data_IF_290211040339
#
_entry.id   IF_290211040339
#
_cell.length_a   1.000
_cell.length_b   1.000
_cell.length_c   1.000
_cell.angle_alpha   90.00
_cell.angle_beta   90.00
_cell.angle_gamma   90.00
#
_symmetry.space_group_name_H-M   'P 1'
#
loop_
_entity.id
_entity.type
_entity.pdbx_description
1 polymer ?
#
# COMPACT_ATOMS: atom_id res chain seq x y z
N UNK A 1 6.35 -1.35 -20.22
CA UNK A 1 5.07 -0.53 -19.72
C UNK A 1 4.80 -2.08 -19.15
N UNK A 2 3.97 -2.60 -20.04
CA UNK A 2 3.41 -3.99 -19.54
C UNK A 2 3.73 -4.87 -18.64
N UNK A 3 5.02 -4.90 -18.59
CA UNK A 3 5.69 -5.84 -17.12
C UNK A 3 5.38 -5.00 -16.22
N UNK A 4 5.71 -4.17 -16.16
CA UNK A 4 5.64 -3.29 -14.64
C UNK A 4 3.85 -3.07 -14.25
N UNK A 5 3.23 -3.23 -15.14
CA UNK A 5 1.58 -3.22 -14.31
C UNK A 5 1.52 -4.39 -14.29
N UNK A 6 1.60 -5.63 -15.47
CA UNK A 6 1.47 -7.07 -14.35
C UNK A 6 2.36 -7.27 -13.74
N UNK A 7 3.53 -6.68 -13.04
CA UNK A 7 3.51 -7.21 -11.75
C UNK A 7 3.15 -5.89 -11.17
N UNK A 8 2.92 -4.66 -10.85
CA UNK A 8 2.02 -3.94 -9.94
C UNK A 8 0.47 -4.58 -9.76
N UNK A 9 -0.22 -5.55 -10.62
CA UNK A 9 -1.36 -5.80 -10.66
C UNK A 9 -0.87 -7.17 -9.33
N UNK A 10 -0.23 -8.06 -9.61
CA UNK A 10 0.16 -9.33 -9.05
C UNK A 10 0.44 -8.75 -7.53
N UNK A 11 1.49 -7.73 -7.47
CA UNK A 11 1.75 -7.34 -6.30
C UNK A 11 0.34 -6.57 -5.48
N UNK A 12 -0.23 -6.15 -5.71
CA UNK A 12 -1.38 -5.62 -5.43
C UNK A 12 -2.30 -6.77 -5.03
N UNK A 13 -2.82 -7.48 -5.54
CA UNK A 13 -3.39 -8.96 -5.86
C UNK A 13 -3.48 -9.65 -4.36
N UNK A 14 -2.11 -9.56 -4.25
CA UNK A 14 -1.02 -10.05 -2.99
C UNK A 14 -1.35 -10.19 -1.76
N UNK A 15 -1.06 -8.47 -1.83
CA UNK A 15 -1.22 -7.68 -0.39
C UNK A 15 -2.89 -7.81 0.05
N UNK A 16 -3.69 -7.84 -0.80
CA UNK A 16 -5.04 -7.45 -0.78
C UNK A 16 -5.51 -8.77 0.19
N UNK A 17 -5.14 -9.81 -0.20
CA UNK A 17 -5.06 -11.16 -0.04
C UNK A 17 -4.71 -11.88 1.26
N UNK A 18 -3.32 -11.25 1.32
CA UNK A 18 -2.73 -11.10 2.61
C UNK A 18 -3.52 -10.57 3.82
N UNK A 19 -3.94 -8.98 3.64
CA UNK A 19 -4.54 -8.68 4.28
C UNK A 19 -5.78 -8.76 4.83
N UNK A 20 -6.53 -9.27 4.11
CA UNK A 20 -7.88 -10.31 4.18
C UNK A 20 -7.87 -11.08 4.74
N UNK A 21 -6.94 -12.16 4.95
CA UNK A 21 -6.53 -13.48 5.46
C UNK A 21 -6.27 -13.21 6.96
N UNK A 22 -5.22 -12.35 6.74
CA UNK A 22 -4.83 -11.98 8.16
C UNK A 22 -5.60 -11.42 9.24
N UNK A 23 -6.51 -10.31 8.49
CA UNK A 23 -7.46 -9.68 9.20
C UNK A 23 -8.84 -10.65 9.61
N UNK A 24 -8.74 -11.46 8.87
CA UNK A 24 -9.89 -12.17 9.61
C UNK A 24 -9.68 -13.54 10.60
N UNK A 25 -7.98 -13.86 10.51
CA UNK A 25 -7.39 -14.14 11.48
C UNK A 25 -7.28 -14.05 12.78
N UNK A 26 -6.73 -12.53 12.61
CA UNK A 26 -6.33 -11.73 14.02
C UNK A 26 -7.43 -10.63 14.35
N UNK A 27 -8.42 -10.58 13.54
CA UNK A 27 -9.14 -9.44 13.85
C UNK A 27 -8.45 -8.23 14.39
N UNK A 28 -7.14 -8.13 14.20
CA UNK A 28 -6.23 -6.67 14.25
C UNK A 28 -6.49 -5.90 13.44
N UNK A 29 -6.97 -4.91 13.82
CA UNK A 29 -7.01 -3.64 12.61
C UNK A 29 -5.71 -3.52 12.07
N UNK A 30 -4.54 -3.53 12.61
CA UNK A 30 -3.30 -3.57 11.89
C UNK A 30 -2.73 -3.95 11.15
N UNK A 31 -3.46 -5.72 10.90
CA UNK A 31 -3.45 -6.34 9.60
C UNK A 31 -4.12 -5.80 8.56
N UNK A 32 -5.39 -4.78 8.26
CA UNK A 32 -6.14 -4.51 7.21
C UNK A 32 -4.93 -3.10 6.65
N UNK A 33 -3.53 -2.81 6.99
CA UNK A 33 -2.70 -1.92 6.77
C UNK A 33 -2.45 -1.88 5.36
N UNK A 34 -2.41 -3.09 4.67
CA UNK A 34 -2.01 -3.24 3.59
C UNK A 34 -2.82 -3.08 2.36
N UNK A 35 -4.21 -3.57 2.80
CA UNK A 35 -5.39 -3.23 2.23
C UNK A 35 -5.64 -1.57 1.94
N UNK A 36 -5.43 -1.03 3.36
CA UNK A 36 -5.46 0.40 2.64
C UNK A 36 -4.18 0.70 1.92
N UNK A 37 -3.00 0.49 2.26
CA UNK A 37 -2.16 1.01 1.40
C UNK A 37 -2.36 0.97 -0.70
N UNK A 38 -2.62 -0.42 -0.45
CA UNK A 38 -3.30 -0.85 -2.24
C UNK A 38 -3.88 0.11 -2.62
N UNK A 39 -5.10 0.10 -1.60
CA UNK A 39 -6.09 1.10 -2.35
C UNK A 39 -6.18 2.83 -2.65
N UNK A 40 -4.80 3.00 -1.71
CA UNK A 40 -4.77 4.49 -1.69
C UNK A 40 -3.06 4.42 -2.83
N UNK A 41 -2.58 3.45 -3.61
CA UNK A 41 -1.82 3.23 -4.52
C UNK A 41 -2.47 3.47 -5.56
N UNK A 42 -3.71 2.86 -5.82
CA UNK A 42 -5.17 3.11 -6.94
C UNK A 42 -5.22 4.03 -7.17
N UNK A 43 -5.19 5.12 -6.26
CA UNK A 43 -5.91 6.30 -6.27
C UNK A 43 -4.91 7.14 -7.03
N UNK A 44 -3.70 6.86 -6.09
CA UNK A 44 -2.44 8.04 -6.51
C UNK A 44 -2.26 7.48 -8.22
N UNK A 45 -2.33 6.26 -8.56
CA UNK A 45 -1.87 5.89 -9.87
C UNK A 45 -3.05 6.56 -10.53
N UNK A 46 -4.23 6.82 -10.72
CA UNK A 46 -5.16 7.16 -11.13
C UNK A 46 -5.01 8.72 -11.32
N UNK A 47 -3.94 9.49 -10.74
CA UNK A 47 -3.89 10.73 -11.07
C UNK A 47 -2.74 11.04 -12.20
N UNK A 48 -2.04 10.12 -12.53
CA UNK A 48 -1.10 9.64 -13.61
C UNK A 48 -1.73 9.69 -15.06
N UNK A 49 -2.80 8.37 -14.39
CA UNK A 49 -3.37 8.24 -15.39
C UNK A 49 -4.62 9.54 -16.57
N UNK A 50 -5.03 9.92 -15.33
CA UNK A 50 -6.07 10.83 -15.48
C UNK A 50 -5.44 12.04 -16.64
N UNK A 51 -4.28 12.30 -16.31
CA UNK A 51 -3.30 13.21 -16.94
C UNK A 51 -4.18 14.82 -16.64
N UNK A 52 -3.98 15.46 -15.95
CA UNK A 52 -5.02 17.13 -15.87
C UNK A 52 -4.12 17.48 -16.23
N UNK A 53 -4.59 19.04 -17.10
CA UNK A 53 -3.75 19.95 -17.20
C UNK A 53 -3.03 20.90 -15.69
N UNK A 54 -2.07 21.34 -15.58
CA UNK A 54 -2.16 22.06 -14.25
C UNK A 54 -2.83 22.78 -13.43
N UNK A 55 -3.37 22.86 -12.22
CA UNK A 55 -3.93 23.65 -11.78
C UNK A 55 -3.20 24.94 -11.36
N UNK A 56 -3.64 26.01 -11.80
CA UNK A 56 -3.18 27.29 -11.09
C UNK A 56 -1.37 27.48 -11.50
N UNK A 57 -0.83 26.55 -12.45
CA UNK A 57 0.68 26.83 -13.60
C UNK A 57 1.41 25.97 -12.16
N UNK A 58 1.55 25.07 -11.31
CA UNK A 58 2.01 25.20 -10.43
C UNK A 58 1.54 23.21 -10.01
N UNK A 59 0.56 22.73 -9.92
CA UNK A 59 0.16 21.44 -9.62
C UNK A 59 -0.38 20.68 -10.84
N UNK A 60 0.42 19.43 -10.79
CA UNK A 60 -0.06 19.11 -12.57
C UNK A 60 -0.46 17.90 -11.64
N UNK A 61 -0.86 16.85 -12.46
CA UNK A 61 -1.25 15.06 -12.38
C UNK A 61 -0.10 14.70 -11.66
N UNK A 62 0.84 14.96 -12.17
CA UNK A 62 2.54 14.08 -11.80
C UNK A 62 3.15 14.49 -10.54
N UNK A 63 2.90 15.59 -10.42
CA UNK A 63 3.21 16.21 -8.87
C UNK A 63 2.67 15.90 -8.13
N UNK A 64 1.30 16.08 -8.08
CA UNK A 64 0.25 15.19 -6.84
C UNK A 64 0.13 13.66 -6.43
N UNK A 65 0.91 12.86 -7.67
CA UNK A 65 1.24 11.03 -8.07
C UNK A 65 2.52 11.33 -7.03
N UNK A 66 3.43 12.13 -7.17
CA UNK A 66 4.08 12.15 -6.55
C UNK A 66 4.26 12.19 -4.82
N UNK A 67 3.18 13.48 -4.76
CA UNK A 67 3.16 13.29 -3.07
C UNK A 67 2.37 12.31 -2.42
N UNK A 68 1.03 11.91 -3.73
CA UNK A 68 0.10 10.61 -3.02
C UNK A 68 0.84 9.73 -2.57
N UNK A 69 2.05 9.00 -3.40
CA UNK A 69 2.84 7.76 -3.23
C UNK A 69 3.81 8.11 -1.98
N UNK A 70 4.35 9.46 -1.39
CA UNK A 70 5.20 9.41 -0.11
C UNK A 70 4.51 8.75 1.10
N UNK A 71 2.94 9.32 1.78
CA UNK A 71 2.48 8.38 2.51
C UNK A 71 2.13 7.12 2.56
N UNK A 72 1.59 6.36 1.67
CA UNK A 72 1.37 5.11 1.21
C UNK A 72 2.94 4.55 2.29
N UNK A 73 3.97 5.04 1.60
CA UNK A 73 5.54 4.28 1.87
C UNK A 73 5.73 4.38 3.26
N UNK A 74 5.47 5.84 4.37
CA UNK A 74 5.58 5.34 5.87
C UNK A 74 4.34 4.86 6.17
N UNK A 75 3.11 4.51 5.83
CA UNK A 75 2.51 3.88 6.32
C UNK A 75 3.09 2.03 6.22
N UNK A 76 3.11 1.79 4.98
CA UNK A 76 3.58 0.31 5.13
C UNK A 76 4.99 0.06 5.48
N UNK A 77 5.90 0.66 5.45
CA UNK A 77 7.19 0.74 6.57
C UNK A 77 6.49 0.21 8.14
N UNK A 78 5.82 0.86 8.21
CA UNK A 78 5.02 1.12 10.03
C UNK A 78 4.33 -0.39 9.87
N UNK A 79 3.85 -0.69 8.68
CA UNK A 79 3.20 -2.15 9.03
C UNK A 79 4.26 -3.17 9.67
N UNK A 80 5.18 -3.33 8.05
CA UNK A 80 5.92 -4.14 8.30
C UNK A 80 7.06 -4.00 9.74
N UNK A 81 7.36 -3.28 10.26
CA UNK A 81 7.94 -2.85 11.49
C UNK A 81 6.68 -3.84 12.53
N UNK A 82 5.82 -3.46 13.06
CA UNK A 82 4.87 -4.17 13.36
C UNK A 82 4.87 -5.92 13.12
N UNK A 83 4.49 -6.27 11.84
CA UNK A 83 4.33 -7.57 11.44
C UNK A 83 5.36 -8.35 12.02
N UNK A 84 7.00 -8.10 11.48
CA UNK A 84 8.07 -8.70 12.27
C UNK A 84 8.28 -8.59 13.82
N UNK A 85 7.73 -7.45 14.46
CA UNK A 85 7.32 -7.97 15.65
C UNK A 85 6.33 -8.63 16.09
N UNK A 86 5.62 -8.57 15.78
CA UNK A 86 4.32 -9.86 15.79
C UNK A 86 5.05 -11.20 15.72
N UNK A 87 5.84 -11.29 14.85
CA UNK A 87 5.77 -12.49 14.32
C UNK A 87 7.40 -13.06 15.17
N UNK A 88 8.50 -12.48 15.62
CA UNK A 88 8.99 -12.71 16.21
C UNK A 88 8.52 -12.72 18.03
N UNK A 89 7.61 -11.68 18.59
CA UNK A 89 6.73 -12.36 19.83
C UNK A 89 5.79 -13.76 19.68
N UNK A 90 5.46 -14.13 18.65
CA UNK A 90 5.14 -15.46 18.16
C UNK A 90 6.17 -16.46 18.03
N UNK A 91 6.95 -16.56 17.90
CA UNK A 91 8.18 -17.68 18.04
C UNK A 91 8.55 -17.78 19.32
N UNK A 92 8.57 -16.68 20.21
CA UNK A 92 9.04 -16.72 21.69
C UNK A 92 8.09 -17.81 22.04
N UNK A 93 6.58 -17.68 22.07
CA UNK A 93 5.56 -18.35 22.95
C UNK A 93 5.39 -19.39 22.53
N UNK A 94 6.02 -20.26 21.51
CA UNK A 94 5.71 -21.20 20.64
C UNK A 94 7.45 -22.23 21.44
N UNK A 95 8.04 -21.21 22.03
CA UNK A 95 9.60 -22.18 22.62
C UNK A 95 9.48 -22.29 24.12
#
# INVERSE_FOLDING_TARGET
MAANIVAGILQNAMWTYFSITKYRQSKRMWAAWPGIVVAWVFIAMSLELLDFPPIGRHLDAHALWHLGTVFPTVLFYNFLLRDSQDDIAGARLKA
#
